data_IF_185943350626
#
_entry.id   IF_185943350626
#
_cell.length_a   1.000
_cell.length_b   1.000
_cell.length_c   1.000
_cell.angle_alpha   90.00
_cell.angle_beta   90.00
_cell.angle_gamma   90.00
#
_symmetry.space_group_name_H-M   'P 1'
#
loop_
_entity.id
_entity.type
_entity.pdbx_description
1 polymer ?
#
# COMPACT_ATOMS: atom_id res chain seq x y z
N UNK A 1 2.97 9.43 -6.76
CA UNK A 1 3.32 8.12 -7.18
C UNK A 1 3.39 8.64 -8.61
N UNK A 2 4.17 7.42 -8.87
CA UNK A 2 4.38 7.16 -11.04
C UNK A 2 3.46 6.75 -11.47
N UNK A 3 3.22 6.81 -12.79
CA UNK A 3 2.31 5.65 -13.24
C UNK A 3 3.10 4.57 -14.28
N UNK A 4 4.62 5.12 -14.34
CA UNK A 4 5.79 4.19 -14.69
C UNK A 4 6.98 4.36 -14.10
N UNK A 5 8.19 3.86 -14.47
CA UNK A 5 9.62 3.78 -14.35
C UNK A 5 10.17 4.66 -15.46
N UNK A 6 11.64 4.42 -15.57
CA UNK A 6 12.12 5.08 -16.36
C UNK A 6 12.16 4.95 -17.88
N UNK A 7 11.41 5.63 -18.74
CA UNK A 7 11.15 5.40 -20.12
C UNK A 7 11.95 6.01 -21.21
N UNK A 8 12.95 6.73 -21.45
CA UNK A 8 13.43 7.10 -21.51
C UNK A 8 15.36 7.14 -21.67
N UNK A 9 15.88 7.35 -22.89
CA UNK A 9 17.32 6.65 -23.15
C UNK A 9 17.51 5.57 -23.39
N UNK A 10 19.10 5.31 -23.47
CA UNK A 10 19.27 3.71 -24.59
C UNK A 10 19.17 2.78 -23.18
N UNK A 11 19.54 3.28 -21.83
CA UNK A 11 18.85 2.05 -20.94
C UNK A 11 17.66 1.68 -20.80
N UNK A 12 16.43 2.41 -21.48
CA UNK A 12 14.86 1.51 -21.64
C UNK A 12 15.63 0.30 -22.55
N UNK A 13 16.33 0.64 -23.45
CA UNK A 13 16.41 -0.61 -24.50
C UNK A 13 16.82 -2.45 -23.81
N UNK A 14 17.40 -1.84 -22.80
CA UNK A 14 17.77 -3.23 -22.07
C UNK A 14 16.86 -4.01 -21.35
N UNK A 15 17.24 -5.40 -21.14
CA UNK A 15 15.80 -6.41 -20.18
C UNK A 15 15.84 -5.84 -18.82
N UNK A 16 16.51 -5.09 -18.06
CA UNK A 16 16.63 -4.48 -16.85
C UNK A 16 15.84 -3.34 -16.81
N UNK A 17 16.27 -2.08 -17.94
CA UNK A 17 15.30 -1.17 -18.44
C UNK A 17 13.89 -1.41 -18.65
N UNK A 18 13.85 -1.90 -19.31
CA UNK A 18 11.97 -2.77 -19.48
C UNK A 18 11.56 -3.23 -18.34
N UNK A 19 12.28 -3.80 -17.35
CA UNK A 19 11.73 -4.19 -16.03
C UNK A 19 11.20 -2.68 -15.23
N UNK A 20 12.51 -1.72 -14.86
CA UNK A 20 12.46 -0.27 -14.16
C UNK A 20 11.42 0.07 -15.05
N UNK A 21 10.84 0.43 -16.49
CA UNK A 21 9.75 1.45 -17.10
C UNK A 21 8.46 0.46 -16.32
N UNK A 22 8.52 -0.38 -15.90
CA UNK A 22 7.45 -1.56 -15.47
C UNK A 22 7.45 -0.97 -13.38
N UNK A 23 8.62 -0.32 -13.05
CA UNK A 23 8.38 -0.54 -12.08
C UNK A 23 8.12 0.96 -11.81
N UNK A 24 7.09 1.36 -10.63
CA UNK A 24 6.62 2.77 -10.95
C UNK A 24 7.20 2.80 -9.23
N UNK A 25 7.52 4.32 -9.12
CA UNK A 25 7.92 4.54 -7.91
C UNK A 25 6.61 5.16 -6.87
N UNK A 26 6.69 4.63 -5.93
CA UNK A 26 6.00 5.34 -4.46
C UNK A 26 6.05 6.44 -3.54
N UNK A 27 6.10 6.95 -3.46
CA UNK A 27 6.96 8.09 -1.72
C UNK A 27 5.41 8.34 -1.10
N UNK A 28 5.51 8.31 0.30
CA UNK A 28 4.30 8.66 0.95
C UNK A 28 5.25 9.59 2.51
N UNK A 29 4.31 10.58 2.50
CA UNK A 29 4.64 11.44 3.64
C UNK A 29 3.29 11.53 4.55
N UNK A 30 3.81 11.00 5.65
CA UNK A 30 2.75 11.13 7.35
C UNK A 30 3.02 12.53 7.50
N UNK A 31 1.69 13.07 7.65
CA UNK A 31 1.67 14.13 8.79
C UNK A 31 2.21 14.37 10.01
N UNK A 32 2.35 15.43 10.47
CA UNK A 32 3.66 15.45 11.87
C UNK A 32 2.10 14.71 12.84
N UNK A 33 1.26 15.32 12.68
CA UNK A 33 0.36 14.75 13.86
C UNK A 33 0.20 13.34 14.20
N UNK A 34 0.37 12.72 12.67
CA UNK A 34 0.30 10.83 12.68
C UNK A 34 1.53 10.00 12.83
N UNK A 35 2.61 10.99 12.87
CA UNK A 35 4.09 10.29 13.37
C UNK A 35 4.49 9.68 14.23
N UNK A 36 3.30 10.09 15.25
CA UNK A 36 3.92 9.44 16.93
C UNK A 36 3.08 7.99 16.90
N UNK A 37 2.05 8.25 15.81
CA UNK A 37 0.67 6.98 16.05
C UNK A 37 1.73 5.64 15.63
N UNK A 38 2.66 4.94 16.78
CA UNK A 38 2.76 3.48 16.52
C UNK A 38 2.51 2.69 15.89
N UNK A 39 1.27 2.06 15.64
CA UNK A 39 0.57 1.21 14.93
C UNK A 39 0.65 1.45 13.36
N UNK A 40 0.44 2.87 12.79
CA UNK A 40 0.39 3.65 11.37
C UNK A 40 1.63 3.35 10.61
N UNK A 41 2.83 3.81 11.81
CA UNK A 41 4.31 4.03 11.15
C UNK A 41 4.69 2.55 10.90
N UNK A 42 4.47 1.61 11.96
CA UNK A 42 4.95 0.15 12.03
C UNK A 42 4.15 -0.23 10.64
N UNK A 43 2.71 -0.43 10.40
CA UNK A 43 2.28 -0.60 9.09
C UNK A 43 2.70 0.13 7.95
N UNK A 44 3.34 1.01 7.88
CA UNK A 44 3.99 1.64 6.66
C UNK A 44 5.38 1.13 6.53
N UNK A 45 5.90 1.10 7.67
CA UNK A 45 7.51 0.50 7.81
C UNK A 45 7.25 -0.83 7.51
N UNK A 46 6.73 -1.56 7.12
CA UNK A 46 5.99 -2.93 7.22
C UNK A 46 5.97 -3.19 5.47
N UNK A 47 4.79 -2.10 4.76
CA UNK A 47 4.24 -2.55 3.78
C UNK A 47 5.76 -1.96 2.97
N UNK A 48 6.55 -0.80 3.29
CA UNK A 48 7.46 -0.42 2.33
C UNK A 48 8.66 -1.76 1.87
N UNK A 49 8.32 -2.90 2.61
CA UNK A 49 9.05 -3.70 2.43
C UNK A 49 8.47 -5.12 1.56
N UNK A 50 7.63 -4.29 1.02
CA UNK A 50 6.40 -5.90 0.15
C UNK A 50 6.37 -5.15 -0.94
N UNK A 51 5.96 -5.59 -1.83
CA UNK A 51 5.40 -5.56 -3.23
C UNK A 51 4.38 -4.78 -3.13
N UNK A 52 4.07 -3.52 -3.51
CA UNK A 52 2.67 -2.71 -3.69
C UNK A 52 2.47 -2.40 -4.85
N UNK A 53 1.02 -2.63 -5.33
CA UNK A 53 0.02 -2.59 -6.59
C UNK A 53 -0.41 -0.76 -6.81
N UNK A 54 -1.19 -0.58 -7.52
CA UNK A 54 -2.10 0.19 -7.50
C UNK A 54 -3.59 0.07 -7.01
N UNK A 55 -3.95 -1.36 -6.72
CA UNK A 55 -5.30 -1.98 -6.14
C UNK A 55 -5.03 -1.61 -4.89
N UNK A 56 -3.84 -1.70 -3.68
CA UNK A 56 -3.14 -1.03 -2.64
C UNK A 56 -3.55 0.03 -2.35
N UNK A 57 -3.04 1.04 -3.43
CA UNK A 57 -3.08 2.54 -3.32
C UNK A 57 -4.63 2.41 -2.77
N UNK A 58 -5.35 2.65 -3.87
CA UNK A 58 -6.67 2.24 -4.19
C UNK A 58 -7.21 1.93 -3.15
N UNK A 59 -7.32 0.68 -2.54
CA UNK A 59 -7.96 0.37 -1.29
C UNK A 59 -7.56 0.96 0.35
N UNK A 60 -6.48 1.62 0.49
CA UNK A 60 -6.27 2.30 1.01
C UNK A 60 -6.46 4.10 1.13
N UNK A 61 -6.70 4.66 0.06
CA UNK A 61 -7.12 5.92 -0.10
C UNK A 61 -9.06 5.78 0.37
N UNK A 62 -9.94 4.51 -0.25
CA UNK A 62 -11.07 4.24 -0.13
C UNK A 62 -10.92 3.60 1.65
N UNK A 63 -9.83 3.55 2.70
CA UNK A 63 -10.31 3.17 3.76
C UNK A 63 -9.86 4.74 4.62
N UNK A 64 -9.07 5.16 3.90
CA UNK A 64 -9.08 6.56 4.80
C UNK A 64 -10.21 7.82 4.48
N UNK A 65 -10.87 7.30 3.59
CA UNK A 65 -12.03 8.18 2.99
C UNK A 65 -13.68 7.63 3.76
N UNK A 66 -13.34 6.58 4.22
CA UNK A 66 -14.29 5.77 5.09
C UNK A 66 -14.60 5.68 6.39
N UNK A 67 -13.46 5.75 6.98
CA UNK A 67 -13.23 5.58 8.23
C UNK A 67 -11.97 6.41 8.68
N UNK A 68 -12.88 7.99 8.32
CA UNK A 68 -11.63 9.27 8.41
C UNK A 68 -11.10 9.57 10.74
N UNK A 69 -11.96 8.31 11.01
CA UNK A 69 -11.53 7.86 12.44
C UNK A 69 -10.72 6.97 13.22
N UNK A 70 -9.79 6.12 12.82
CA UNK A 70 -8.78 5.67 13.42
C UNK A 70 -8.39 6.64 14.54
N UNK A 71 -8.85 7.21 15.32
CA UNK A 71 -8.16 7.62 16.75
C UNK A 71 -9.14 6.44 17.80
N UNK A 72 -8.15 5.22 17.92
CA UNK A 72 -8.81 4.63 19.44
C UNK A 72 -8.37 2.98 19.11
N UNK A 73 -8.36 2.62 20.30
CA UNK A 73 -7.34 1.31 20.73
C UNK A 73 -8.83 0.32 19.72
N UNK A 74 -8.03 -0.40 18.49
CA UNK A 74 -8.88 -1.28 18.06
C UNK A 74 -10.13 -2.12 19.20
N UNK A 75 -10.87 -1.62 19.46
CA UNK A 75 -12.39 -2.78 19.63
C UNK A 75 -12.48 -3.48 17.88
N UNK A 76 -11.88 -4.73 18.57
CA UNK A 76 -12.29 -5.41 17.74
C UNK A 76 -13.58 -5.95 17.66
N UNK A 77 -14.51 -5.38 16.95
CA UNK A 77 -16.52 -6.24 16.57
C UNK A 77 -15.87 -7.03 16.25
N UNK A 78 -16.34 -8.41 16.46
CA UNK A 78 -16.26 -9.66 16.27
C UNK A 78 -17.60 -9.50 14.89
N UNK A 79 -17.25 -8.64 14.27
CA UNK A 79 -18.19 -9.29 12.89
C UNK A 79 -17.79 -10.02 11.66
N UNK A 80 -18.29 -11.82 12.20
CA UNK A 80 -17.61 -13.07 11.64
C UNK A 80 -17.87 -12.71 10.42
N UNK A 81 -18.36 -11.94 9.44
CA UNK A 81 -18.78 -11.60 7.91
C UNK A 81 -17.20 -11.27 7.29
N UNK A 82 -16.25 -10.51 7.74
CA UNK A 82 -14.98 -10.30 7.01
C UNK A 82 -14.18 -11.67 6.42
N UNK A 83 -14.07 -12.70 8.36
CA UNK A 83 -13.26 -13.35 7.60
C UNK A 83 -13.17 -14.86 6.61
N UNK A 84 -14.46 -14.14 5.71
CA UNK A 84 -14.96 -15.27 4.34
C UNK A 84 -14.14 -15.14 3.34
N UNK A 85 -13.73 -13.64 3.40
CA UNK A 85 -13.16 -13.25 2.10
C UNK A 85 -11.66 -13.73 2.12
N UNK A 86 -10.67 -13.19 2.96
CA UNK A 86 -9.56 -13.91 2.70
C UNK A 86 -8.92 -15.04 2.83
N UNK A 87 -9.67 -15.97 3.56
CA UNK A 87 -9.77 -17.73 3.05
C UNK A 87 -9.73 -18.46 1.93
N UNK A 88 -10.13 -17.46 0.91
CA UNK A 88 -10.99 -18.11 -0.54
C UNK A 88 -9.24 -17.94 -1.46
N UNK A 89 -8.32 -17.29 -0.81
CA UNK A 89 -7.66 -16.56 -2.09
C UNK A 89 -5.96 -17.90 -1.42
N UNK A 90 -6.08 -18.54 -0.57
CA UNK A 90 -5.18 -19.40 0.13
C UNK A 90 -5.37 -21.01 0.17
N UNK A 91 -6.22 -20.73 -0.98
CA UNK A 91 -6.62 -22.42 -1.20
C UNK A 91 -6.70 -22.20 -3.11
N UNK A 92 -5.98 -22.45 -3.81
CA UNK A 92 -5.72 -22.99 -5.08
C UNK A 92 -3.98 -22.70 -5.52
#
# INVERSE_FOLDING_TARGET
MGDHGLRFGQFRSTRVGQVEDNNPALFVVVPEKLRNNYPIMNMLQENSKQLISHFDLYASFVDIARNPMLTGPAKRKSTKKIQRVIACVNEN
#
